data_IF_321065086384
#
_entry.id   IF_321065086384
#
_cell.length_a   1.000
_cell.length_b   1.000
_cell.length_c   1.000
_cell.angle_alpha   90.00
_cell.angle_beta   90.00
_cell.angle_gamma   90.00
#
_symmetry.space_group_name_H-M   'P 1'
#
loop_
_entity.id
_entity.type
_entity.pdbx_description
1 polymer ?
#
# COMPACT_ATOMS: atom_id res chain seq x y z
N UNK A 1 13.25 -9.02 -9.73
CA UNK A 1 12.83 -9.98 -8.35
C UNK A 1 13.09 -9.80 -6.94
N UNK A 2 14.63 -9.33 -6.45
CA UNK A 2 14.73 -9.19 -5.57
C UNK A 2 14.22 -7.65 -4.35
N UNK A 3 14.13 -7.11 -5.06
CA UNK A 3 13.45 -5.71 -4.77
C UNK A 3 11.73 -5.80 -4.32
N UNK A 4 11.24 -6.59 -5.59
CA UNK A 4 9.77 -7.10 -5.03
C UNK A 4 9.70 -8.08 -3.36
N UNK A 5 10.32 -8.97 -3.72
CA UNK A 5 10.74 -10.21 -2.82
C UNK A 5 10.70 -9.53 -1.65
N UNK A 6 11.49 -8.31 -1.39
CA UNK A 6 11.84 -7.34 -0.14
C UNK A 6 10.67 -6.47 0.26
N UNK A 7 9.99 -6.03 -0.91
CA UNK A 7 9.07 -5.33 -0.44
C UNK A 7 7.55 -6.28 -0.12
N UNK A 8 7.30 -7.01 -0.32
CA UNK A 8 6.56 -8.18 -0.22
C UNK A 8 6.49 -8.50 1.41
N UNK A 9 7.73 -8.49 1.61
CA UNK A 9 8.37 -9.06 3.07
C UNK A 9 8.23 -8.00 4.19
N UNK A 10 8.39 -6.84 3.74
CA UNK A 10 8.01 -5.36 4.46
C UNK A 10 6.84 -5.27 4.29
N UNK A 11 5.85 -5.61 3.31
CA UNK A 11 4.49 -5.12 3.43
C UNK A 11 3.97 -6.41 4.51
N UNK A 12 4.18 -7.45 4.27
CA UNK A 12 3.84 -8.16 5.15
C UNK A 12 4.34 -8.65 6.54
N UNK A 13 5.45 -8.18 7.11
CA UNK A 13 5.24 -7.58 8.54
C UNK A 13 4.86 -6.54 9.03
N UNK A 14 3.35 -5.81 7.94
CA UNK A 14 3.34 -4.94 8.86
C UNK A 14 1.61 -5.42 8.64
N UNK A 15 1.28 -6.44 8.43
CA UNK A 15 -0.21 -6.97 8.39
C UNK A 15 -0.53 -7.82 9.57
N UNK A 16 -1.12 -8.12 9.83
CA UNK A 16 -2.04 -9.06 11.05
C UNK A 16 -2.52 -10.18 10.51
N UNK A 17 -2.70 -10.94 11.15
CA UNK A 17 -2.86 -12.90 10.95
C UNK A 17 -3.90 -13.01 9.81
N UNK A 18 -5.29 -11.87 10.40
CA UNK A 18 -6.48 -11.88 9.15
C UNK A 18 -5.89 -11.20 8.05
N UNK A 19 -4.76 -10.12 7.79
CA UNK A 19 -4.92 -9.39 6.55
C UNK A 19 -4.45 -10.29 5.53
N UNK A 20 -5.01 -10.22 4.62
CA UNK A 20 -3.64 -10.25 3.08
C UNK A 20 -3.50 -9.72 2.28
N UNK A 21 -2.00 -9.58 2.16
CA UNK A 21 -0.96 -9.52 1.00
C UNK A 21 -0.91 -9.90 -0.70
N UNK A 22 -1.49 -9.46 -1.63
CA UNK A 22 -1.11 -10.00 -2.94
C UNK A 22 -0.29 -8.95 -3.96
N UNK A 23 0.16 -9.66 -5.00
CA UNK A 23 0.87 -9.01 -5.69
C UNK A 23 -0.13 -9.19 -7.05
N UNK A 24 -0.76 -8.11 -7.46
CA UNK A 24 -1.77 -7.84 -8.67
C UNK A 24 -1.26 -7.56 -10.02
N UNK A 25 0.26 -7.39 -9.95
CA UNK A 25 0.76 -7.08 -11.38
C UNK A 25 2.20 -6.77 -11.47
N UNK A 26 2.93 -6.52 -12.09
CA UNK A 26 4.22 -6.24 -12.30
C UNK A 26 4.86 -5.64 -10.78
N UNK A 27 4.34 -4.84 -10.60
CA UNK A 27 5.10 -4.04 -9.51
C UNK A 27 3.92 -3.38 -8.51
N UNK A 28 2.89 -3.99 -8.09
CA UNK A 28 1.66 -3.51 -7.84
C UNK A 28 1.42 -4.83 -6.74
N UNK A 29 0.95 -4.52 -5.29
CA UNK A 29 0.32 -4.63 -4.71
C UNK A 29 -1.04 -4.42 -4.05
N UNK A 30 -1.48 -5.29 -3.60
CA UNK A 30 -3.08 -5.51 -3.13
C UNK A 30 -3.12 -5.78 -1.85
N UNK A 31 -3.63 -4.93 -0.92
CA UNK A 31 -3.99 -5.34 0.62
C UNK A 31 -5.17 -5.41 1.10
N UNK A 32 -5.62 -6.02 1.74
CA UNK A 32 -6.70 -6.11 2.18
C UNK A 32 -7.07 -6.19 3.56
N UNK A 33 -7.66 -5.03 4.44
CA UNK A 33 -7.86 -5.45 5.96
C UNK A 33 -9.20 -5.75 6.42
N UNK A 34 -9.69 -7.32 6.70
CA UNK A 34 -10.67 -7.27 7.15
C UNK A 34 -11.03 -7.04 8.46
N UNK A 35 -12.21 -6.29 8.91
CA UNK A 35 -12.86 -5.20 9.78
C UNK A 35 -11.77 -3.83 10.74
N UNK A 36 -10.99 -3.59 9.13
CA UNK A 36 -10.43 -2.60 9.82
C UNK A 36 -11.29 -1.24 9.42
N UNK A 37 -11.33 -0.12 9.75
CA UNK A 37 -11.78 1.04 9.33
C UNK A 37 -11.24 2.02 8.65
N UNK A 38 -11.83 2.81 7.70
CA UNK A 38 -11.10 3.33 6.71
C UNK A 38 -9.91 4.05 7.53
N UNK A 39 -9.73 5.29 8.61
CA UNK A 39 -8.47 5.77 9.37
C UNK A 39 -7.71 4.25 9.74
N UNK A 40 -7.99 3.08 10.54
CA UNK A 40 -6.86 1.85 10.66
C UNK A 40 -6.56 1.71 9.30
N UNK A 41 -7.17 1.44 8.42
CA UNK A 41 -6.42 1.37 7.11
C UNK A 41 -5.29 2.12 6.24
N UNK A 42 -6.01 3.25 6.71
CA UNK A 42 -4.73 4.30 6.15
C UNK A 42 -3.59 4.48 7.20
N UNK A 43 -3.58 4.47 8.97
CA UNK A 43 -2.42 3.95 9.13
C UNK A 43 -1.49 2.81 9.10
N UNK A 44 -2.32 1.70 8.67
CA UNK A 44 -1.37 0.57 7.83
C UNK A 44 -1.23 0.73 7.11
N UNK A 45 -1.80 1.37 6.07
CA UNK A 45 -0.82 1.76 4.45
C UNK A 45 0.42 2.96 4.67
N UNK A 46 0.20 3.71 6.04
CA UNK A 46 1.18 4.73 6.45
C UNK A 46 2.72 3.83 6.97
N UNK A 47 2.08 3.15 7.52
CA UNK A 47 2.87 2.13 8.57
C UNK A 47 4.20 1.46 7.30
N UNK A 48 3.11 0.95 6.17
CA UNK A 48 3.64 0.11 5.07
C UNK A 48 4.97 0.91 4.76
N UNK A 49 4.31 2.54 4.30
CA UNK A 49 5.07 3.38 3.47
C UNK A 49 5.93 3.24 4.31
N UNK A 50 6.33 3.84 5.46
CA UNK A 50 7.21 4.50 5.88
C UNK A 50 8.37 3.18 5.88
N UNK A 51 7.76 1.63 6.43
CA UNK A 51 9.05 0.72 6.38
C UNK A 51 9.56 0.36 5.17
N UNK A 52 8.75 0.87 4.03
CA UNK A 52 9.72 1.01 2.71
C UNK A 52 10.75 1.87 2.24
N UNK A 53 10.16 3.30 2.52
CA UNK A 53 11.23 3.99 2.61
C UNK A 53 12.38 4.36 3.67
N UNK A 54 12.19 3.65 5.12
CA UNK A 54 13.10 3.95 5.90
C UNK A 54 14.14 2.54 5.50
N UNK A 55 13.86 1.35 4.80
CA UNK A 55 15.03 0.60 5.19
C UNK A 55 15.76 0.45 3.30
N UNK A 56 17.02 0.59 3.36
CA UNK A 56 18.05 0.06 2.61
C UNK A 56 18.04 -1.01 2.56
N UNK A 57 18.16 -1.42 1.09
CA UNK A 57 17.88 -2.74 0.49
C UNK A 57 19.80 -2.76 -0.02
N UNK A 58 20.51 -4.12 -0.01
CA UNK A 58 21.92 -4.49 -0.33
C UNK A 58 21.29 -5.26 -1.89
N UNK A 59 21.33 -4.37 -2.99
CA UNK A 59 21.37 -5.32 -4.44
C UNK A 59 22.85 -5.91 -4.78
N UNK A 60 23.64 -5.34 -4.18
CA UNK A 60 24.74 -5.83 -4.59
C UNK A 60 26.25 -5.68 -3.89
N UNK A 61 27.27 -6.38 -3.83
CA UNK A 61 28.25 -6.11 -2.83
C UNK A 61 28.63 -4.74 -1.91
N UNK A 62 28.18 -3.73 -2.69
CA UNK A 62 28.62 -2.08 -1.96
C UNK A 62 27.31 -1.35 -3.05
N UNK A 63 26.10 -2.15 -3.30
CA UNK A 63 25.14 -1.19 -3.69
C UNK A 63 23.61 -1.04 -3.12
N UNK A 64 23.41 -0.30 -1.99
CA UNK A 64 22.29 -0.25 -1.74
C UNK A 64 21.29 0.64 -2.73
N UNK A 65 20.06 0.00 -2.24
CA UNK A 65 18.64 1.07 -3.07
C UNK A 65 17.99 1.58 -1.87
N UNK A 66 16.99 2.51 -2.39
CA UNK A 66 15.84 3.04 -1.09
C UNK A 66 14.78 2.95 -2.25
N UNK A 67 13.51 2.08 -1.52
CA UNK A 67 12.25 2.17 -2.45
C UNK A 67 11.68 3.14 -1.71
N UNK A 68 10.51 3.60 -2.33
CA UNK A 68 9.42 4.14 -1.63
C UNK A 68 7.99 3.58 -2.61
N UNK A 69 6.77 3.97 -1.64
CA UNK A 69 5.52 3.44 -2.29
C UNK A 69 4.35 4.38 -2.18
N UNK A 70 3.56 4.34 -3.13
CA UNK A 70 2.34 5.51 -3.05
C UNK A 70 1.06 4.72 -2.65
N UNK A 71 0.47 4.95 -1.81
CA UNK A 71 -0.80 3.71 -1.74
C UNK A 71 -2.27 5.06 -2.04
N UNK A 72 -3.30 3.96 -2.19
CA UNK A 72 -4.90 4.06 -1.78
C UNK A 72 -5.33 3.37 -1.10
N UNK A 73 -6.33 4.17 -0.53
CA UNK A 73 -7.20 3.41 0.82
C UNK A 73 -8.89 3.18 0.55
N UNK A 74 -9.41 2.61 0.56
CA UNK A 74 -10.58 2.61 0.47
C UNK A 74 -11.21 1.69 1.73
N UNK A 75 -12.66 2.14 2.04
CA UNK A 75 -13.41 1.28 2.92
C UNK A 75 -14.97 1.07 2.53
N UNK A 76 -15.16 -0.25 3.31
CA UNK A 76 -16.93 -0.17 2.58
C UNK A 76 -17.74 0.74 3.86
N UNK A 77 -16.78 1.06 4.77
CA UNK A 77 -17.36 2.54 5.12
C UNK A 77 -18.25 3.41 4.29
N UNK A 78 -17.27 3.57 3.31
CA UNK A 78 -18.03 4.86 2.41
C UNK A 78 -18.66 4.50 0.96
N UNK A 79 -18.72 3.16 1.01
CA UNK A 79 -19.43 2.93 -0.15
C UNK A 79 -21.12 2.37 0.26
N UNK A 80 -20.97 2.01 1.62
CA UNK A 80 -21.96 1.30 2.27
C UNK A 80 -22.26 -0.21 2.04
N UNK A 81 -21.46 -0.96 0.90
CA UNK A 81 -21.65 -2.10 1.02
C UNK A 81 -20.07 -2.74 0.72
N UNK A 82 -20.13 -3.95 0.10
CA UNK A 82 -18.62 -4.60 0.02
C UNK A 82 -18.37 -5.08 -1.01
N UNK A 83 -18.96 -4.42 -1.82
CA UNK A 83 -18.39 -4.03 -3.62
C UNK A 83 -17.08 -4.22 -4.05
N UNK A 84 -16.28 -5.12 -3.91
CA UNK A 84 -14.71 -5.28 -3.98
C UNK A 84 -15.00 -4.58 -5.43
N UNK A 85 -15.07 -4.29 -6.29
CA UNK A 85 -14.70 -3.30 -7.46
C UNK A 85 -14.90 -1.88 -7.33
N UNK A 86 -15.84 -1.69 -7.02
CA UNK A 86 -15.92 -0.31 -6.44
C UNK A 86 -14.77 0.02 -5.07
N UNK A 87 -14.61 -0.96 -4.39
CA UNK A 87 -13.63 -0.39 -3.20
C UNK A 87 -12.15 -0.69 -4.54
N UNK A 88 -12.07 -1.79 -4.99
CA UNK A 88 -10.74 -1.07 -5.74
C UNK A 88 -10.41 -0.36 -6.60
N UNK A 89 -11.70 0.36 -7.68
CA UNK A 89 -11.44 1.14 -8.14
C UNK A 89 -11.09 2.64 -7.22
N UNK A 90 -11.79 2.86 -6.62
CA UNK A 90 -11.67 4.04 -5.52
C UNK A 90 -10.25 3.57 -4.66
N UNK A 91 -9.53 2.77 -4.58
CA UNK A 91 -8.48 2.98 -4.10
C UNK A 91 -7.07 2.59 -5.33
N UNK A 92 -7.72 2.26 -6.25
CA UNK A 92 -6.84 3.01 -7.62
C UNK A 92 -7.04 4.56 -7.88
N UNK A 93 -8.23 5.01 -7.77
CA UNK A 93 -8.24 6.35 -8.13
C UNK A 93 -7.34 7.06 -6.77
N UNK A 94 -7.17 6.96 -5.49
CA UNK A 94 -6.54 7.54 -4.86
C UNK A 94 -5.24 7.14 -4.71
N UNK A 95 -4.33 5.99 -5.15
CA UNK A 95 -3.27 6.11 -5.60
C UNK A 95 -2.79 6.95 -6.57
N UNK A 96 -3.53 6.97 -7.97
CA UNK A 96 -3.25 7.72 -8.96
C UNK A 96 -2.88 9.03 -8.59
N UNK A 97 -4.03 9.68 -7.41
CA UNK A 97 -3.89 11.32 -6.53
C UNK A 97 -2.37 11.45 -6.01
N UNK A 98 -2.15 9.90 -5.27
CA UNK A 98 -0.78 9.93 -4.47
C UNK A 98 0.60 10.19 -5.62
N UNK A 99 0.21 9.45 -6.59
CA UNK A 99 1.49 9.69 -7.78
C UNK A 99 1.48 10.57 -7.89
N UNK A 100 0.62 11.60 -8.60
CA UNK A 100 0.20 12.90 -9.06
C UNK A 100 1.02 13.90 -8.09
N UNK A 101 0.77 14.04 -6.60
CA UNK A 101 1.00 15.08 -5.43
C UNK A 101 2.29 14.69 -5.37
N UNK A 102 3.08 14.11 -5.71
CA UNK A 102 4.68 14.24 -5.75
C UNK A 102 5.28 12.79 -5.41
N UNK A 103 4.36 11.49 -5.39
CA UNK A 103 4.21 9.99 -4.68
C UNK A 103 4.65 9.82 -3.49
N UNK A 104 5.22 8.42 -3.20
CA UNK A 104 5.96 8.13 -1.62
C UNK A 104 4.77 9.09 -0.59
N UNK A 105 3.52 9.11 -0.73
CA UNK A 105 2.27 9.14 0.05
C UNK A 105 0.94 8.13 0.19
N UNK A 106 0.31 8.37 0.92
CA UNK A 106 -0.89 7.62 1.25
C UNK A 106 -1.96 8.93 0.90
N UNK A 107 -3.25 8.29 -0.05
CA UNK A 107 -4.60 8.94 0.32
C UNK A 107 -5.18 7.99 0.51
N UNK A 108 -6.24 8.52 1.34
CA UNK A 108 -7.45 7.67 1.79
C UNK A 108 -8.75 8.60 1.85
N UNK A 109 -8.52 9.71 0.98
CA UNK A 109 -9.62 10.46 0.72
C UNK A 109 -9.58 11.16 -0.68
N UNK A 110 -10.55 12.12 -1.59
CA UNK A 110 -10.23 12.48 -2.66
C UNK A 110 -9.70 13.71 -2.73
N UNK A 111 -9.47 14.21 -2.15
CA UNK A 111 -8.58 15.62 -1.77
C UNK A 111 -7.55 15.50 -0.77
N UNK A 112 -6.39 16.52 -1.44
CA UNK A 112 -5.20 16.50 -1.10
C UNK A 112 -4.81 16.27 0.15
#
# INVERSE_FOLDING_TARGET
DRVLSHAAGLISSSLRAQDVAGRVGGEEFCVILPGASLTQAAEVAERIRLKLNEKEMLIAKSTTIRISASLGVSSSEETGDYDFEQLQSLADRRLYLAKQAGRNRVFASDNA
#
